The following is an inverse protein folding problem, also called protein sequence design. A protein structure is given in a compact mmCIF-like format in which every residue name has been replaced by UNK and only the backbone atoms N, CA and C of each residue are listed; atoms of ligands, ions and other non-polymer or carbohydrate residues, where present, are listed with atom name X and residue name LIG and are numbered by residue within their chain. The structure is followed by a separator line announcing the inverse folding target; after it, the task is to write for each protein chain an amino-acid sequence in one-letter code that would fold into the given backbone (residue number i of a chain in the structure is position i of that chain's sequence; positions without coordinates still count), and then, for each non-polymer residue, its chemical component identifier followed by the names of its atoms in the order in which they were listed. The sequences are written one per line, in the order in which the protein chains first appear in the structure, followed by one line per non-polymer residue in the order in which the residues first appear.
data_IF_155441547125
#
_entry.id   IF_155441547125
#
_cell.length_a   1.000
_cell.length_b   1.000
_cell.length_c   1.000
_cell.angle_alpha   90.00
_cell.angle_beta   90.00
_cell.angle_gamma   90.00
#
_symmetry.space_group_name_H-M   'P 1'
#
loop_
_entity.id
_entity.type
_entity.pdbx_description
1 polymer ?
#
# COMPACT_ATOMS: atom_id res chain seq x y z
N UNK A 1 53.33 -23.55 -0.05
CA UNK A 1 53.04 -22.53 0.73
C UNK A 1 51.69 -22.02 -0.16
N UNK A 2 50.95 -21.81 -1.07
CA UNK A 2 49.44 -20.91 -1.58
C UNK A 2 48.60 -21.81 -0.44
N UNK A 3 48.18 -23.26 -0.61
CA UNK A 3 47.00 -23.67 -0.09
C UNK A 3 46.89 -23.53 1.30
N UNK A 4 47.80 -23.42 2.03
CA UNK A 4 47.72 -22.72 3.51
C UNK A 4 47.29 -21.28 3.67
N UNK A 5 47.52 -20.00 2.47
CA UNK A 5 47.18 -19.19 2.39
C UNK A 5 45.80 -19.00 1.52
N UNK A 6 45.33 -19.74 1.42
CA UNK A 6 44.10 -19.53 0.48
C UNK A 6 42.53 -19.99 1.58
N UNK A 7 43.44 -20.44 2.53
CA UNK A 7 42.65 -21.82 3.82
C UNK A 7 42.59 -20.16 4.23
N UNK A 8 43.79 -19.54 4.74
CA UNK A 8 43.62 -18.31 5.79
C UNK A 8 43.02 -17.48 5.68
N UNK A 9 42.72 -16.98 4.12
CA UNK A 9 42.15 -16.01 3.13
C UNK A 9 40.82 -16.29 3.60
N UNK A 10 40.07 -17.65 3.32
CA UNK A 10 39.04 -18.42 3.07
C UNK A 10 38.20 -17.70 4.26
N UNK A 11 39.01 -18.27 5.75
CA UNK A 11 38.70 -18.31 6.90
C UNK A 11 38.26 -16.88 7.36
N UNK A 12 38.90 -15.90 6.94
CA UNK A 12 39.42 -14.33 7.41
C UNK A 12 38.09 -13.78 6.70
N UNK A 13 37.88 -14.19 5.35
CA UNK A 13 36.66 -13.72 4.84
C UNK A 13 35.42 -13.74 5.50
N UNK A 14 35.04 -15.45 5.62
CA UNK A 14 34.02 -16.01 6.41
C UNK A 14 33.89 -15.11 7.74
N UNK A 15 35.16 -14.89 8.59
CA UNK A 15 34.93 -14.05 9.52
C UNK A 15 34.67 -12.51 9.70
N UNK A 16 35.07 -11.91 8.24
CA UNK A 16 34.82 -10.18 7.91
C UNK A 16 33.25 -10.54 7.53
N UNK A 17 32.42 -11.49 6.85
CA UNK A 17 30.88 -11.53 6.51
C UNK A 17 30.45 -11.71 7.96
N UNK A 18 30.26 -12.13 8.64
CA UNK A 18 30.22 -12.99 10.03
C UNK A 18 30.35 -11.72 10.88
N UNK A 19 31.44 -10.93 10.88
CA UNK A 19 31.45 -9.92 11.35
C UNK A 19 30.35 -8.80 11.13
N UNK A 20 30.57 -8.52 9.67
CA UNK A 20 29.66 -7.63 9.16
C UNK A 20 27.84 -8.00 9.54
N UNK A 21 27.45 -9.16 9.37
CA UNK A 21 26.14 -9.27 9.85
C UNK A 21 25.91 -8.95 10.99
N UNK A 22 26.98 -9.47 12.45
CA UNK A 22 27.09 -9.10 13.50
C UNK A 22 27.56 -7.35 14.30
N UNK A 23 28.18 -6.46 13.68
CA UNK A 23 28.02 -5.68 13.91
C UNK A 23 28.00 -4.50 13.14
N UNK A 24 26.73 -4.38 12.67
CA UNK A 24 26.06 -3.50 12.57
C UNK A 24 25.82 -3.02 14.06
N UNK A 25 26.44 -1.33 13.82
CA UNK A 25 26.39 -0.48 15.25
C UNK A 25 24.63 0.28 15.06
N UNK A 26 23.98 0.02 15.70
CA UNK A 26 22.89 0.56 15.82
C UNK A 26 23.24 2.11 16.74
N UNK A 27 23.95 2.87 15.65
CA UNK A 27 23.88 4.58 16.06
C UNK A 27 22.71 4.38 16.60
N UNK A 28 22.78 5.78 17.48
CA UNK A 28 22.17 6.76 18.16
C UNK A 28 21.66 7.37 16.96
N UNK A 29 20.21 7.60 16.46
CA UNK A 29 20.33 8.64 15.64
C UNK A 29 19.90 9.70 15.94
N UNK A 30 20.99 10.67 15.94
CA UNK A 30 21.00 12.39 16.57
C UNK A 30 20.30 12.53 14.83
N UNK A 31 19.36 12.50 15.16
CA UNK A 31 18.39 13.49 14.69
C UNK A 31 19.20 14.92 14.42
N UNK A 32 19.27 14.98 12.80
CA UNK A 32 20.17 16.33 12.61
C UNK A 32 20.35 15.94 11.03
N UNK A 33 19.12 16.49 10.03
CA UNK A 33 18.99 16.62 9.05
C UNK A 33 17.24 16.35 8.47
N UNK A 34 16.12 15.91 9.10
CA UNK A 34 14.73 16.18 8.80
C UNK A 34 14.90 17.66 9.82
N UNK A 35 13.87 18.57 9.01
CA UNK A 35 13.54 19.79 9.55
C UNK A 35 12.20 19.03 10.18
N UNK A 36 12.52 19.92 11.27
CA UNK A 36 12.29 19.54 12.79
C UNK A 36 10.41 19.99 12.21
N UNK A 37 9.66 19.27 12.03
CA UNK A 37 8.21 19.16 12.16
C UNK A 37 8.12 19.54 13.57
N UNK A 38 7.76 20.76 13.70
CA UNK A 38 7.57 20.90 14.97
C UNK A 38 6.15 19.98 15.70
N UNK A 39 6.16 19.34 16.93
CA UNK A 39 5.27 18.51 16.90
C UNK A 39 3.83 19.13 16.70
N UNK A 40 3.09 18.48 15.70
CA UNK A 40 1.81 18.94 15.72
C UNK A 40 1.47 18.62 17.07
N UNK A 41 1.13 19.83 17.91
CA UNK A 41 0.32 19.93 19.15
C UNK A 41 -0.41 19.46 18.65
N UNK A 42 -1.52 18.51 19.64
CA UNK A 42 -2.60 18.31 19.67
C UNK A 42 -3.02 19.08 19.90
N UNK A 43 -3.67 20.32 19.08
CA UNK A 43 -4.63 20.88 19.10
C UNK A 43 -5.35 19.96 19.17
N UNK A 44 -6.10 19.40 20.71
CA UNK A 44 -7.09 19.56 21.02
C UNK A 44 -8.30 20.11 20.81
N UNK A 45 -9.17 20.19 20.12
CA UNK A 45 -10.16 21.24 19.92
C UNK A 45 -9.92 21.66 21.25
N UNK A 46 -9.70 22.28 21.84
CA UNK A 46 -10.08 23.52 22.71
C UNK A 46 -11.26 23.29 22.71
N UNK A 47 -12.37 22.82 23.36
CA UNK A 47 -13.38 22.74 23.64
C UNK A 47 -13.33 24.51 24.29
N UNK A 48 -14.00 25.42 23.67
CA UNK A 48 -14.59 26.32 23.64
C UNK A 48 -15.80 26.30 23.79
N UNK A 49 -16.01 26.03 25.51
CA UNK A 49 -17.80 26.34 25.51
C UNK A 49 -18.57 27.54 25.13
N UNK A 50 -18.32 28.28 24.06
CA UNK A 50 -18.74 29.51 23.92
C UNK A 50 -19.37 28.79 22.55
N UNK A 51 -20.87 28.98 22.41
CA UNK A 51 -21.88 28.46 22.01
C UNK A 51 -22.01 29.33 20.94
N UNK A 52 -21.18 29.06 19.50
CA UNK A 52 -20.98 30.00 18.43
C UNK A 52 -22.45 28.98 17.69
N UNK A 53 -23.72 29.10 17.91
CA UNK A 53 -24.79 28.55 16.75
C UNK A 53 -24.61 28.98 15.37
N UNK A 54 -23.50 28.39 14.25
CA UNK A 54 -23.61 28.16 12.96
C UNK A 54 -24.46 27.47 12.45
N UNK A 55 -25.75 26.70 12.90
CA UNK A 55 -25.85 26.12 12.38
C UNK A 55 -26.58 25.73 10.66
N UNK A 56 -26.82 27.00 10.14
CA UNK A 56 -27.21 28.26 8.87
C UNK A 56 -26.16 28.40 7.98
N UNK A 57 -25.13 27.68 7.87
CA UNK A 57 -24.31 28.21 6.50
C UNK A 57 -24.12 26.97 5.54
N UNK A 58 -24.87 27.45 4.66
CA UNK A 58 -25.64 26.89 3.59
C UNK A 58 -23.77 25.89 3.10
N UNK A 59 -23.00 26.73 3.08
CA UNK A 59 -21.47 25.92 2.90
C UNK A 59 -21.36 24.77 3.71
N UNK A 60 -21.75 24.45 5.49
CA UNK A 60 -21.60 23.67 5.93
C UNK A 60 -22.54 21.97 5.38
N UNK A 61 -24.19 22.82 4.94
CA UNK A 61 -24.58 21.69 4.51
C UNK A 61 -23.96 21.04 3.58
N UNK A 62 -23.34 21.97 2.45
CA UNK A 62 -22.80 21.44 1.33
C UNK A 62 -21.55 20.70 1.05
N UNK A 63 -20.50 21.07 2.51
CA UNK A 63 -19.55 20.64 3.06
C UNK A 63 -19.90 18.72 3.04
N UNK A 64 -20.78 18.96 3.82
CA UNK A 64 -21.55 17.74 4.93
C UNK A 64 -22.79 16.76 3.32
N UNK A 65 -23.01 17.79 2.58
CA UNK A 65 -23.65 17.15 1.14
C UNK A 65 -22.19 16.61 0.66
N UNK A 66 -21.41 16.89 0.08
CA UNK A 66 -19.96 16.22 -0.86
C UNK A 66 -19.33 15.51 0.11
N UNK A 67 -19.01 15.39 1.29
CA UNK A 67 -19.09 13.98 2.09
C UNK A 67 -19.57 13.37 2.19
N UNK A 68 -20.91 13.66 2.14
CA UNK A 68 -21.83 12.35 2.26
C UNK A 68 -22.12 11.77 0.42
N UNK A 69 -21.97 12.88 -0.52
CA UNK A 69 -21.78 12.04 -1.59
C UNK A 69 -20.37 11.68 -2.32
N UNK A 70 -19.29 11.30 -1.50
CA UNK A 70 -18.04 10.95 -1.12
C UNK A 70 -18.19 9.55 -0.36
N UNK A 71 -18.94 9.68 0.60
CA UNK A 71 -18.97 8.47 1.54
C UNK A 71 -20.49 7.38 1.14
N UNK A 72 -21.25 8.33 0.25
CA UNK A 72 -22.01 7.31 -0.22
C UNK A 72 -21.85 7.30 -1.71
N UNK A 73 -20.97 7.13 -2.49
CA UNK A 73 -20.35 6.20 -3.21
C UNK A 73 -19.97 5.05 -2.29
N UNK A 74 -21.09 4.00 -1.91
CA UNK A 74 -20.52 2.98 -1.02
C UNK A 74 -19.96 1.95 -2.21
N UNK A 75 -19.02 1.35 -2.08
CA UNK A 75 -18.72 0.43 -2.75
C UNK A 75 -19.02 -0.38 -1.90
N UNK A 76 -20.61 -0.64 -1.72
CA UNK A 76 -20.72 -1.84 -0.29
C UNK A 76 -20.26 -3.11 -0.83
N UNK A 77 -19.73 -3.72 -0.26
CA UNK A 77 -18.68 -4.88 -0.24
C UNK A 77 -17.58 -4.95 -1.13
N UNK A 78 -17.06 -4.11 -1.53
CA UNK A 78 -15.68 -3.53 -1.51
C UNK A 78 -14.75 -3.33 -0.54
N UNK A 79 -13.58 -4.17 -0.30
CA UNK A 79 -12.54 -3.63 0.34
C UNK A 79 -11.84 -2.45 0.62
N UNK A 80 -11.18 -2.14 1.91
CA UNK A 80 -10.54 -1.42 2.07
C UNK A 80 -9.24 -1.66 1.09
N UNK A 81 -8.58 -2.92 1.08
CA UNK A 81 -7.58 -2.64 0.62
C UNK A 81 -7.56 -2.76 -0.93
N UNK A 82 -9.06 -3.31 -1.87
CA UNK A 82 -9.44 -2.82 -3.13
C UNK A 82 -8.73 -1.52 -3.38
N UNK A 83 -9.91 -0.83 -2.24
CA UNK A 83 -9.79 0.94 -2.91
C UNK A 83 -8.73 1.53 -2.91
N UNK A 84 -7.45 0.84 -1.63
CA UNK A 84 -6.34 1.67 -1.74
C UNK A 84 -5.35 1.13 -2.66
N UNK A 85 -5.28 -0.26 -2.93
CA UNK A 85 -4.08 -0.88 -3.91
C UNK A 85 -4.35 -0.84 -4.89
N UNK A 86 -5.86 -0.93 -5.92
CA UNK A 86 -6.40 -1.30 -7.33
C UNK A 86 -6.91 -0.16 -7.77
N UNK A 87 -8.25 0.16 -6.68
CA UNK A 87 -9.08 1.28 -7.53
C UNK A 87 -8.41 2.65 -8.32
N UNK A 88 -7.05 2.90 -7.28
CA UNK A 88 -6.11 3.94 -7.88
C UNK A 88 -5.74 3.54 -10.07
N UNK A 89 -6.06 2.93 -9.91
CA UNK A 89 -5.71 2.73 -11.53
C UNK A 89 -7.09 1.94 -12.36
N UNK A 90 -7.75 0.83 -11.75
CA UNK A 90 -8.60 0.47 -12.07
C UNK A 90 -9.73 0.76 -11.72
N UNK A 91 -9.58 1.76 -10.96
CA UNK A 91 -11.23 2.32 -10.75
C UNK A 91 -12.41 1.37 -9.22
N UNK A 92 -13.00 2.32 -8.36
CA UNK A 92 -13.81 1.58 -7.29
C UNK A 92 -14.69 0.87 -7.91
N UNK A 93 -14.92 0.49 -8.92
CA UNK A 93 -15.57 -0.68 -9.63
C UNK A 93 -15.31 -1.66 -10.75
N UNK A 94 -13.77 -1.61 -10.81
CA UNK A 94 -13.09 -2.11 -12.01
C UNK A 94 -13.27 -1.30 -13.53
N UNK A 95 -14.00 -0.90 -13.89
CA UNK A 95 -13.78 -0.14 -15.61
C UNK A 95 -13.34 -0.06 -15.87
N UNK A 96 -11.99 0.53 -15.15
CA UNK A 96 -10.52 1.10 -15.62
C UNK A 96 -10.94 1.93 -16.27
N UNK A 97 -9.84 3.07 -15.90
CA UNK A 97 -9.76 4.64 -16.48
C UNK A 97 -8.33 4.71 -17.07
N UNK A 98 -7.20 4.57 -16.20
CA UNK A 98 -6.01 5.06 -16.41
C UNK A 98 -4.97 3.16 -16.68
N UNK A 99 -6.03 2.20 -16.28
CA UNK A 99 -5.67 0.95 -16.43
C UNK A 99 -6.79 0.24 -16.75
N UNK A 100 -6.45 -1.08 -17.44
CA UNK A 100 -7.58 -1.71 -18.39
C UNK A 100 -8.93 -2.08 -17.37
N UNK A 101 -9.89 -2.11 -18.09
CA UNK A 101 -11.10 -2.67 -17.10
C UNK A 101 -10.90 -3.88 -16.96
N UNK A 102 -11.12 -4.46 -15.37
CA UNK A 102 -10.93 -5.96 -14.70
C UNK A 102 -12.74 -6.41 -14.32
N UNK A 103 -13.45 -5.40 -14.50
CA UNK A 103 -14.87 -5.92 -14.13
C UNK A 103 -15.41 -6.68 -15.56
N UNK A 104 -16.43 -7.78 -15.04
CA UNK A 104 -16.89 -8.44 -15.97
C UNK A 104 -16.20 -9.83 -15.97
N UNK A 105 -14.84 -10.03 -15.15
CA UNK A 105 -13.79 -11.25 -15.32
C UNK A 105 -14.54 -12.18 -14.08
N UNK A 106 -14.41 -13.27 -14.87
CA UNK A 106 -14.52 -14.67 -13.80
C UNK A 106 -13.64 -14.47 -12.98
N UNK A 107 -13.73 -15.19 -11.53
CA UNK A 107 -12.86 -15.51 -10.57
C UNK A 107 -11.21 -16.02 -11.20
N UNK A 108 -11.57 -16.80 -11.78
CA UNK A 108 -10.48 -17.79 -12.06
C UNK A 108 -9.51 -16.96 -13.42
N UNK A 109 -10.20 -16.47 -14.42
CA UNK A 109 -10.04 -15.09 -15.15
C UNK A 109 -8.58 -14.34 -14.73
N UNK A 110 -9.42 -13.83 -13.53
CA UNK A 110 -8.44 -12.76 -12.53
C UNK A 110 -7.79 -13.22 -11.59
N UNK A 111 -7.32 -14.22 -10.60
CA UNK A 111 -6.65 -15.15 -10.16
C UNK A 111 -5.64 -15.60 -11.03
N UNK A 112 -5.96 -16.22 -12.53
CA UNK A 112 -4.53 -16.85 -13.26
C UNK A 112 -3.62 -15.34 -13.87
N UNK A 113 -4.67 -14.30 -14.00
CA UNK A 113 -4.15 -13.14 -14.45
C UNK A 113 -2.92 -12.36 -13.37
N UNK A 114 -3.56 -12.37 -12.18
CA UNK A 114 -2.90 -11.66 -10.83
C UNK A 114 -1.37 -12.92 -10.70
N UNK A 115 -1.56 -14.09 -10.79
CA UNK A 115 -0.50 -15.37 -10.61
C UNK A 115 0.34 -14.83 -11.63
N UNK A 116 -0.25 -14.96 -13.06
CA UNK A 116 0.70 -14.63 -13.96
C UNK A 116 1.42 -13.45 -14.19
N UNK A 117 1.18 -11.77 -13.46
CA UNK A 117 1.62 -10.64 -13.48
C UNK A 117 2.75 -10.93 -11.99
N UNK A 118 2.58 -11.68 -10.97
CA UNK A 118 3.34 -11.76 -9.60
C UNK A 118 4.59 -12.54 -9.82
N UNK A 119 4.57 -13.60 -11.22
CA UNK A 119 5.51 -14.67 -11.51
C UNK A 119 6.60 -14.32 -12.60
N UNK A 120 6.04 -12.60 -13.20
CA UNK A 120 6.35 -12.39 -14.55
C UNK A 120 6.22 -12.61 -15.94
N UNK A 121 5.22 -13.51 -15.96
CA UNK A 121 4.66 -14.26 -17.13
C UNK A 121 4.48 -13.46 -18.27
N UNK A 122 3.76 -12.30 -17.52
CA UNK A 122 3.35 -11.43 -18.31
C UNK A 122 4.17 -10.40 -18.25
N UNK A 123 4.59 -9.67 -19.32
CA UNK A 123 5.86 -8.25 -19.00
C UNK A 123 4.59 -6.99 -18.52
N UNK A 124 5.02 -6.94 -17.23
CA UNK A 124 4.52 -5.27 -16.52
C UNK A 124 5.13 -5.43 -15.33
N UNK A 125 6.49 -4.62 -15.01
CA UNK A 125 7.34 -4.47 -13.77
C UNK A 125 6.48 -3.57 -12.94
N UNK A 126 5.04 -2.68 -13.02
CA UNK A 126 4.24 -1.83 -12.27
C UNK A 126 3.69 -3.28 -11.23
N UNK A 127 2.80 -4.26 -12.09
CA UNK A 127 1.93 -4.87 -11.66
C UNK A 127 2.51 -6.03 -10.87
N UNK A 128 3.98 -6.70 -11.36
CA UNK A 128 4.80 -7.54 -10.72
C UNK A 128 5.49 -7.07 -9.56
N UNK A 129 5.35 -5.68 -9.03
CA UNK A 129 6.25 -4.96 -8.20
C UNK A 129 4.71 -4.95 -7.22
N UNK A 130 3.45 -4.66 -7.36
CA UNK A 130 2.48 -4.52 -6.39
C UNK A 130 2.11 -5.83 -5.84
N UNK A 131 2.42 -6.62 -6.73
CA UNK A 131 1.79 -8.05 -6.44
C UNK A 131 2.88 -8.85 -5.26
N UNK A 132 4.39 -8.78 -5.88
CA UNK A 132 5.74 -9.53 -5.30
C UNK A 132 5.12 -9.58 -4.04
N UNK A 133 4.54 -9.10 -2.97
CA UNK A 133 4.48 -9.38 -1.53
C UNK A 133 2.89 -9.47 -1.15
N UNK A 134 1.90 -9.71 -2.23
CA UNK A 134 0.76 -10.57 -2.07
C UNK A 134 0.80 -11.82 -2.06
N UNK A 135 0.41 -12.34 -0.42
CA UNK A 135 0.06 -13.99 -0.14
C UNK A 135 -1.15 -14.65 -1.76
N UNK A 136 -0.64 -15.95 -1.75
CA UNK A 136 -1.71 -16.68 -2.58
C UNK A 136 -3.17 -16.75 -1.91
N UNK A 137 -3.40 -16.48 -0.49
CA UNK A 137 -4.41 -16.34 -0.54
C UNK A 137 -5.53 -15.11 -0.53
N UNK A 138 -4.42 -13.90 -0.49
CA UNK A 138 -5.13 -12.57 -0.53
C UNK A 138 -5.42 -12.31 -2.41
N UNK A 139 -4.47 -12.86 -3.32
CA UNK A 139 -4.69 -13.28 -4.21
C UNK A 139 -6.32 -13.44 -4.52
N UNK A 140 -6.81 -15.06 -3.91
CA UNK A 140 -7.57 -15.41 -4.15
C UNK A 140 -8.79 -14.79 -3.84
N UNK A 141 -8.76 -14.18 -2.79
CA UNK A 141 -9.61 -12.94 -2.08
C UNK A 141 -9.97 -11.98 -2.68
N UNK A 142 -8.88 -10.97 -3.54
CA UNK A 142 -8.96 -10.17 -4.52
C UNK A 142 -9.89 -10.63 -5.68
N UNK A 143 -9.53 -11.50 -6.35
CA UNK A 143 -10.02 -12.36 -6.77
C UNK A 143 -11.56 -12.49 -6.93
N UNK A 144 -12.26 -13.13 -6.16
CA UNK A 144 -13.50 -13.08 -5.49
C UNK A 144 -14.06 -11.78 -5.49
N UNK A 145 -13.46 -10.68 -4.55
CA UNK A 145 -13.46 -9.92 -4.67
C UNK A 145 -14.14 -8.95 -6.00
N UNK A 146 -12.99 -8.79 -6.71
CA UNK A 146 -13.32 -8.27 -8.23
C UNK A 146 -14.06 -9.01 -9.19
N UNK A 147 -14.32 -10.09 -9.22
CA UNK A 147 -15.11 -10.46 -10.14
C UNK A 147 -16.86 -10.53 -9.79
N UNK A 148 -17.07 -9.93 -8.80
CA UNK A 148 -18.61 -9.49 -8.33
C UNK A 148 -18.94 -7.88 -8.99
N UNK A 149 -17.64 -7.59 -9.92
CA UNK A 149 -17.74 -6.18 -10.29
C UNK A 149 -18.36 -6.47 -11.44
N UNK A 150 -19.95 -5.37 -11.92
CA UNK A 150 -20.50 -5.81 -13.19
C UNK A 150 -19.72 -4.69 -13.96
N UNK A 151 -19.99 -5.78 -15.52
CA UNK A 151 -19.69 -5.08 -16.97
C UNK A 151 -19.68 -3.42 -16.81
#
# INVERSE_FOLDING_TARGET
MGKKIAIIFGVLVLALMVFMLTSQPSAPVKDASRPELKPAQQTQPKVVNEELNLQDSEEIKKIKQLQNSVANQPSEGVSKRYLTSCAPCHGANGKGVMAPSIAGKSKDEILASLKNYKEGKVPNSLMKGLLTNVSDEDLGALADEISKFKE
#
